data_IF_695715509275
#
_entry.id   IF_695715509275
#
_cell.length_a   1.000
_cell.length_b   1.000
_cell.length_c   1.000
_cell.angle_alpha   90.00
_cell.angle_beta   90.00
_cell.angle_gamma   90.00
#
_symmetry.space_group_name_H-M   'P 1'
#
loop_
_entity.id
_entity.type
_entity.pdbx_description
1 polymer ?
#
# COMPACT_ATOMS: atom_id res chain seq x y z
N UNK A 1 8.77 21.30 -36.49
CA UNK A 1 8.13 19.76 -36.33
C UNK A 1 6.76 19.77 -36.66
N UNK A 2 6.90 18.50 -36.93
CA UNK A 2 5.22 17.81 -37.06
C UNK A 2 4.55 17.35 -35.92
N UNK A 3 3.15 17.42 -35.48
CA UNK A 3 2.18 16.99 -34.57
C UNK A 3 2.98 15.14 -34.33
N UNK A 4 2.99 14.54 -35.60
CA UNK A 4 3.02 13.27 -35.48
C UNK A 4 4.72 13.13 -34.78
N UNK A 5 5.23 13.68 -34.62
CA UNK A 5 6.49 13.61 -34.83
C UNK A 5 6.53 13.84 -32.57
N UNK A 6 5.85 14.68 -32.51
CA UNK A 6 5.70 14.79 -30.70
C UNK A 6 4.77 13.26 -30.41
N UNK A 7 3.44 12.92 -31.28
CA UNK A 7 3.35 11.99 -30.42
C UNK A 7 3.53 10.82 -30.87
N UNK A 8 4.65 10.50 -31.60
CA UNK A 8 5.42 9.48 -31.51
C UNK A 8 6.37 9.75 -30.54
N UNK A 9 6.82 10.43 -30.29
CA UNK A 9 7.94 10.76 -28.78
C UNK A 9 7.47 10.54 -27.36
N UNK A 10 6.33 11.26 -27.73
CA UNK A 10 4.88 11.24 -26.35
C UNK A 10 4.88 9.43 -25.90
N UNK A 11 4.48 8.49 -26.91
CA UNK A 11 4.58 7.32 -27.14
C UNK A 11 5.65 6.30 -26.66
N UNK A 12 6.84 6.71 -27.36
CA UNK A 12 7.92 6.22 -26.90
C UNK A 12 8.60 6.47 -25.34
N UNK A 13 8.18 7.39 -24.57
CA UNK A 13 8.62 7.63 -23.02
C UNK A 13 9.07 6.41 -22.46
N UNK A 14 9.68 5.99 -21.73
CA UNK A 14 10.34 5.39 -21.07
C UNK A 14 11.19 5.49 -19.64
N UNK A 15 11.79 6.89 -19.98
CA UNK A 15 12.72 7.20 -19.12
C UNK A 15 11.93 8.35 -18.89
N UNK A 16 12.64 8.96 -17.42
CA UNK A 16 12.66 10.63 -17.38
C UNK A 16 13.30 11.21 -18.17
N UNK A 17 14.37 11.54 -18.35
CA UNK A 17 15.09 11.62 -19.66
C UNK A 17 14.06 12.21 -20.62
N UNK A 18 13.24 11.52 -21.20
CA UNK A 18 12.65 11.26 -22.75
C UNK A 18 11.44 12.00 -22.04
N UNK A 19 10.58 12.17 -20.87
CA UNK A 19 9.90 13.20 -20.40
C UNK A 19 10.23 14.41 -20.45
N UNK A 20 11.62 14.90 -20.08
CA UNK A 20 11.95 16.19 -20.27
C UNK A 20 12.27 16.42 -21.65
N UNK A 21 12.73 15.81 -22.59
CA UNK A 21 12.49 15.65 -23.88
C UNK A 21 11.52 16.29 -24.66
N UNK A 22 10.15 15.77 -24.08
CA UNK A 22 9.07 15.69 -24.38
C UNK A 22 8.88 17.27 -23.73
N UNK A 23 8.44 17.56 -22.73
CA UNK A 23 8.62 18.79 -22.51
C UNK A 23 9.01 19.92 -22.93
N UNK A 24 10.65 20.10 -23.44
CA UNK A 24 11.16 21.07 -24.07
C UNK A 24 10.72 21.17 -25.43
N UNK A 25 10.08 20.20 -25.86
CA UNK A 25 9.38 20.08 -27.69
C UNK A 25 8.20 21.29 -27.39
N UNK A 26 7.47 20.34 -26.33
CA UNK A 26 6.34 21.05 -25.88
C UNK A 26 5.95 22.59 -25.81
N UNK A 27 7.26 22.96 -25.38
CA UNK A 27 7.44 24.37 -24.58
C UNK A 27 7.91 25.36 -25.75
N UNK A 28 8.56 24.34 -26.76
CA UNK A 28 8.92 25.04 -27.91
C UNK A 28 8.16 25.47 -29.39
N UNK A 29 7.01 24.84 -29.00
CA UNK A 29 5.38 24.98 -30.21
C UNK A 29 5.19 26.62 -29.33
N UNK A 30 4.77 27.19 -30.79
CA UNK A 30 4.06 28.24 -30.29
C UNK A 30 2.37 28.13 -30.43
N UNK A 31 1.46 28.41 -29.47
CA UNK A 31 0.24 28.38 -29.50
C UNK A 31 -0.11 27.07 -28.50
N UNK A 32 -1.66 27.11 -28.52
CA UNK A 32 -2.32 25.91 -27.55
C UNK A 32 -1.70 24.85 -28.11
N UNK A 33 -1.43 23.91 -27.37
CA UNK A 33 -0.86 22.35 -27.46
C UNK A 33 -2.19 21.80 -28.89
N UNK A 34 -2.10 21.16 -30.05
CA UNK A 34 -2.94 20.51 -30.67
C UNK A 34 -3.75 19.17 -29.70
N UNK A 35 -4.85 19.07 -29.77
CA UNK A 35 -6.05 18.06 -29.50
C UNK A 35 -5.17 16.56 -29.58
N UNK A 36 -4.87 16.25 -30.09
CA UNK A 36 -4.11 14.90 -30.61
C UNK A 36 -2.82 14.48 -29.43
N UNK A 37 -2.06 15.79 -29.20
CA UNK A 37 -1.01 15.69 -28.30
C UNK A 37 -1.91 15.66 -27.27
N UNK A 38 -2.46 16.42 -26.60
CA UNK A 38 -2.94 15.91 -25.25
C UNK A 38 -3.74 14.64 -25.10
N UNK A 39 -4.40 14.87 -26.38
CA UNK A 39 -4.71 12.99 -26.01
C UNK A 39 -3.76 11.74 -25.67
N UNK A 40 -2.93 11.59 -26.38
CA UNK A 40 -1.38 11.07 -26.52
C UNK A 40 -0.70 11.58 -24.64
N UNK A 41 -0.52 12.43 -24.74
CA UNK A 41 0.11 12.61 -23.25
C UNK A 41 -1.07 11.79 -22.20
N UNK A 42 -2.26 12.44 -21.80
CA UNK A 42 -3.37 11.59 -20.89
C UNK A 42 -3.41 10.10 -21.16
N UNK A 43 -3.47 9.39 -22.53
CA UNK A 43 -3.20 8.19 -22.49
C UNK A 43 -1.63 7.18 -21.65
N UNK A 44 -0.51 7.87 -21.79
CA UNK A 44 0.58 7.87 -21.08
C UNK A 44 0.71 7.97 -19.81
N UNK A 45 -0.08 9.03 -19.63
CA UNK A 45 0.01 9.26 -17.93
C UNK A 45 -1.32 8.31 -17.23
N UNK A 46 -2.35 7.47 -18.03
CA UNK A 46 -2.94 6.40 -17.55
C UNK A 46 -2.25 5.29 -17.27
N UNK A 47 -1.54 4.89 -18.46
CA UNK A 47 -0.31 3.80 -18.62
C UNK A 47 0.54 3.85 -17.56
N UNK A 48 1.39 5.17 -17.00
CA UNK A 48 2.08 5.25 -16.29
C UNK A 48 1.49 4.76 -14.59
N UNK A 49 0.41 5.36 -14.56
CA UNK A 49 -0.13 5.30 -13.52
C UNK A 49 -0.64 4.10 -12.87
N UNK A 50 -1.11 3.10 -14.35
CA UNK A 50 -1.93 1.95 -14.33
C UNK A 50 -0.27 0.84 -13.80
N UNK A 51 1.09 1.11 -14.21
CA UNK A 51 1.87 0.15 -14.01
C UNK A 51 2.52 0.50 -12.19
N UNK A 52 2.69 1.79 -12.24
CA UNK A 52 2.72 2.28 -10.83
C UNK A 52 1.54 1.91 -9.65
N UNK A 53 0.37 1.02 -10.11
CA UNK A 53 -0.55 0.46 -9.24
C UNK A 53 -0.44 -0.85 -8.89
N UNK A 54 -0.41 -1.44 -10.14
CA UNK A 54 0.37 -2.74 -10.14
C UNK A 54 1.74 -3.09 -9.55
N UNK A 55 2.97 -2.61 -9.50
CA UNK A 55 3.52 -2.37 -9.00
C UNK A 55 3.63 -1.98 -7.62
N UNK A 56 2.68 -1.17 -6.84
CA UNK A 56 2.06 -0.94 -5.78
C UNK A 56 1.76 -2.48 -5.10
N UNK A 57 0.60 -3.15 -5.69
CA UNK A 57 -0.07 -4.28 -5.81
C UNK A 57 1.57 -5.40 -5.36
N UNK A 58 2.43 -5.49 -5.95
CA UNK A 58 3.28 -6.11 -5.86
C UNK A 58 4.01 -6.21 -4.43
N UNK A 59 4.43 -4.99 -4.45
CA UNK A 59 4.98 -3.99 -2.97
C UNK A 59 4.45 -4.30 -1.58
N UNK A 60 3.18 -4.69 -1.46
CA UNK A 60 2.41 -4.66 -0.50
C UNK A 60 2.28 -6.12 0.53
N UNK A 61 3.05 -6.95 0.08
CA UNK A 61 2.69 -9.07 0.54
C UNK A 61 3.82 -9.32 1.51
N UNK A 62 4.84 -8.71 1.71
CA UNK A 62 6.29 -8.69 2.85
C UNK A 62 6.51 -7.66 3.72
N UNK A 63 6.39 -7.89 4.70
CA UNK A 63 7.41 -6.97 5.54
C UNK A 63 8.50 -7.74 5.65
N UNK A 64 9.66 -7.51 5.60
CA UNK A 64 10.94 -7.99 5.99
C UNK A 64 11.89 -7.04 7.29
N UNK A 65 11.97 -7.82 8.21
CA UNK A 65 12.67 -7.35 9.35
C UNK A 65 13.47 -8.23 9.48
N UNK A 66 14.68 -7.86 10.15
CA UNK A 66 15.83 -8.93 10.76
C UNK A 66 16.20 -10.65 9.87
N UNK A 67 15.86 -10.01 8.56
CA UNK A 67 15.73 -11.70 7.74
C UNK A 67 14.38 -12.86 7.81
N UNK A 68 13.41 -12.19 8.84
CA UNK A 68 11.98 -12.62 8.87
C UNK A 68 11.31 -12.17 7.59
N UNK A 69 10.48 -12.67 6.89
CA UNK A 69 9.43 -12.11 5.81
C UNK A 69 8.91 -13.01 7.03
N UNK A 70 7.86 -11.33 6.96
CA UNK A 70 6.34 -11.52 7.70
C UNK A 70 5.25 -11.34 6.25
N UNK A 71 4.64 -12.42 6.04
CA UNK A 71 3.71 -11.99 5.02
C UNK A 71 2.49 -11.27 5.53
N UNK A 72 2.35 -9.96 5.19
CA UNK A 72 1.35 -9.31 5.01
C UNK A 72 0.10 -9.98 5.68
N UNK A 73 -0.51 -10.85 4.37
CA UNK A 73 -1.70 -12.28 4.54
C UNK A 73 -2.24 -12.45 5.77
N UNK A 74 -1.01 -12.74 7.04
CA UNK A 74 -1.48 -13.57 8.12
C UNK A 74 -0.91 -12.26 9.11
N UNK A 75 -0.14 -11.47 8.92
CA UNK A 75 0.37 -10.69 9.86
C UNK A 75 -0.15 -9.29 9.60
N UNK A 76 -1.17 -8.46 10.11
CA UNK A 76 -1.65 -6.96 10.25
C UNK A 76 -1.09 -6.27 11.21
N UNK A 77 -1.08 -4.98 10.98
CA UNK A 77 -0.57 -3.90 11.80
C UNK A 77 -2.17 -3.20 12.12
N UNK A 78 -2.24 -3.24 13.53
CA UNK A 78 -4.15 -2.66 14.15
C UNK A 78 -4.64 -1.71 13.44
N UNK A 79 -3.85 -1.06 12.54
CA UNK A 79 -4.69 -0.09 11.78
C UNK A 79 -4.92 -1.06 10.11
N UNK A 80 -4.62 -2.16 9.81
CA UNK A 80 -4.77 -3.25 8.76
C UNK A 80 -6.08 -4.17 9.50
N UNK A 81 -5.51 -4.31 10.70
CA UNK A 81 -6.43 -5.54 11.29
C UNK A 81 -7.72 -4.94 11.23
N UNK A 82 -8.02 -3.33 12.01
CA UNK A 82 -9.39 -2.56 12.34
C UNK A 82 -10.08 -2.36 11.06
N UNK A 83 -9.45 -1.74 9.80
CA UNK A 83 -10.32 -1.75 8.50
C UNK A 83 -10.33 -3.36 7.95
N UNK A 84 -9.69 -4.62 8.05
CA UNK A 84 -9.77 -6.16 7.51
C UNK A 84 -11.38 -5.94 8.19
N UNK A 85 -11.66 -6.02 9.36
CA UNK A 85 -12.54 -6.19 10.33
C UNK A 85 -13.59 -5.20 10.87
N UNK A 86 -13.37 -4.17 10.41
CA UNK A 86 -14.58 -3.27 10.22
C UNK A 86 -14.82 -2.80 11.31
N UNK A 87 -13.50 -2.21 12.37
CA UNK A 87 -13.34 -2.18 13.64
C UNK A 87 -13.12 -0.46 13.49
N UNK A 88 -14.15 0.45 14.43
CA UNK A 88 -13.71 1.83 14.24
C UNK A 88 -12.31 2.40 14.20
N UNK A 89 -11.74 2.11 14.65
CA UNK A 89 -10.06 2.86 14.81
C UNK A 89 -8.77 1.25 14.98
N UNK A 90 -7.79 1.43 14.83
CA UNK A 90 -6.85 1.12 15.83
C UNK A 90 -6.31 0.86 17.32
N UNK A 91 -6.90 1.72 18.42
CA UNK A 91 -7.12 1.64 19.80
C UNK A 91 -8.08 0.58 20.06
N UNK A 92 -9.78 0.04 19.35
CA UNK A 92 -10.07 -1.01 19.66
C UNK A 92 -9.03 -2.46 19.60
N UNK A 93 -8.27 -2.13 18.85
CA UNK A 93 -7.50 -3.71 18.45
C UNK A 93 -6.14 -3.40 20.02
N UNK A 94 -5.60 -2.26 20.01
CA UNK A 94 -4.73 -2.26 20.99
C UNK A 94 -4.92 -2.46 22.22
N UNK A 95 -5.99 -1.99 22.70
CA UNK A 95 -6.69 -2.14 23.96
C UNK A 95 -7.78 -3.56 23.48
N UNK A 96 -7.63 -4.43 22.88
CA UNK A 96 -7.96 -6.07 23.05
C UNK A 96 -6.21 -6.76 23.66
N UNK A 97 -5.62 -6.04 22.57
CA UNK A 97 -4.10 -6.51 23.13
C UNK A 97 -4.07 -6.53 24.66
N UNK A 98 -4.27 -4.91 25.00
CA UNK A 98 -3.85 -5.17 26.88
C UNK A 98 -5.03 -5.53 27.69
N UNK A 99 -6.11 -5.76 26.92
CA UNK A 99 -7.16 -6.68 27.61
C UNK A 99 -6.91 -8.32 27.66
N UNK A 100 -6.04 -8.98 26.62
CA UNK A 100 -5.85 -9.95 26.69
C UNK A 100 -6.87 -10.86 25.49
N UNK A 101 -7.71 -9.74 24.82
CA UNK A 101 -8.55 -10.98 24.16
C UNK A 101 -8.18 -11.42 22.74
N UNK A 102 -6.97 -10.62 22.01
CA UNK A 102 -6.19 -11.15 21.73
C UNK A 102 -4.87 -12.02 22.35
N UNK A 103 -4.60 -13.29 22.12
CA UNK A 103 -3.70 -14.07 22.93
C UNK A 103 -1.98 -13.34 22.71
N UNK A 104 -1.28 -13.43 23.53
CA UNK A 104 0.32 -13.32 23.25
C UNK A 104 1.09 -13.80 22.20
N UNK A 105 0.53 -15.18 21.92
CA UNK A 105 1.32 -15.66 21.20
C UNK A 105 0.40 -15.28 19.52
N UNK A 106 -0.13 -14.45 19.82
CA UNK A 106 -1.24 -13.79 18.17
C UNK A 106 -0.94 -12.43 18.12
N UNK A 107 0.21 -12.09 18.83
CA UNK A 107 1.14 -10.68 19.00
C UNK A 107 2.36 -10.75 18.89
N UNK A 108 2.75 -9.84 17.93
CA UNK A 108 4.92 -9.82 16.90
C UNK A 108 4.75 -8.64 17.23
N UNK A 109 5.76 -7.98 18.17
CA UNK A 109 6.46 -7.18 18.09
C UNK A 109 7.42 -6.73 17.38
N UNK A 110 7.82 -5.87 16.50
CA UNK A 110 8.97 -5.28 16.02
C UNK A 110 9.64 -4.05 16.60
N UNK A 111 9.96 -4.41 17.41
CA UNK A 111 10.81 -3.13 18.25
C UNK A 111 12.17 -2.27 17.28
N UNK A 112 12.66 -2.94 16.07
CA UNK A 112 13.42 -1.82 15.34
C UNK A 112 12.48 -0.80 14.64
N UNK A 113 11.25 -1.18 14.13
CA UNK A 113 9.92 -0.36 13.61
C UNK A 113 9.29 0.43 14.95
N UNK A 114 9.08 -0.15 16.19
CA UNK A 114 7.74 0.35 17.41
C UNK A 114 6.53 -0.12 16.52
N UNK A 115 6.59 -1.03 15.60
CA UNK A 115 5.08 -1.45 15.42
C UNK A 115 4.91 -3.11 15.62
N UNK A 116 3.95 -2.80 16.12
CA UNK A 116 3.16 -4.33 16.62
C UNK A 116 2.14 -4.63 15.30
N UNK A 117 2.38 -6.04 15.05
CA UNK A 117 1.82 -7.05 14.21
C UNK A 117 0.72 -7.80 14.98
N UNK A 118 -0.17 -7.80 14.51
CA UNK A 118 -1.72 -9.32 14.98
C UNK A 118 -1.50 -10.23 13.59
N UNK A 119 -1.76 -11.24 14.39
CA UNK A 119 -2.50 -12.40 13.75
C UNK A 119 -3.74 -11.84 12.64
N UNK A 120 -4.16 -12.38 11.73
CA UNK A 120 -5.22 -11.81 10.99
C UNK A 120 -6.45 -13.06 11.24
N UNK A 121 -6.85 -13.02 12.30
CA UNK A 121 -8.39 -14.10 12.36
C UNK A 121 -9.09 -12.86 13.82
N UNK A 122 -10.03 -13.32 13.59
CA UNK A 122 -11.31 -12.63 13.72
C UNK A 122 -11.19 -12.87 15.57
N UNK A 123 -11.30 -11.71 16.09
CA UNK A 123 -11.33 -11.77 17.63
C UNK A 123 -12.53 -11.33 17.88
N UNK A 124 -13.50 -11.76 18.91
CA UNK A 124 -14.89 -11.39 19.35
C UNK A 124 -15.10 -11.05 20.84
N UNK A 125 -15.25 -9.97 21.34
CA UNK A 125 -15.31 -10.12 22.81
C UNK A 125 -16.45 -10.25 23.37
N UNK A 126 -17.46 -11.41 22.70
CA UNK A 126 -18.57 -12.11 23.24
C UNK A 126 -18.40 -13.23 23.48
N UNK A 127 -16.49 -14.21 22.58
CA UNK A 127 -16.52 -15.33 22.48
C UNK A 127 -15.73 -15.20 23.86
N UNK A 128 -15.29 -14.35 25.01
CA UNK A 128 -13.73 -15.16 26.05
C UNK A 128 -14.84 -15.15 27.31
N UNK A 129 -15.51 -16.43 27.16
CA UNK A 129 -15.74 -17.18 28.72
C UNK A 129 -14.34 -16.83 29.59
N UNK A 130 -14.64 -16.87 30.55
CA UNK A 130 -13.56 -16.78 31.74
C UNK A 130 -12.61 -18.38 31.73
N UNK A 131 -11.89 -18.52 31.00
CA UNK A 131 -10.36 -19.59 31.39
C UNK A 131 -9.89 -18.50 32.35
N UNK A 132 -10.40 -18.32 33.49
CA UNK A 132 -9.74 -18.01 34.95
C UNK A 132 -10.08 -19.85 35.42
N UNK A 133 -9.14 -20.83 34.73
CA UNK A 133 -8.69 -22.36 35.55
C UNK A 133 -7.68 -21.98 36.72
N UNK A 134 -7.90 -21.75 37.56
CA UNK A 134 -7.59 -22.88 38.46
C UNK A 134 -6.45 -22.80 39.20
N UNK A 135 -5.70 -22.05 39.79
CA UNK A 135 -4.46 -22.92 40.52
C UNK A 135 -4.89 -22.20 42.07
N UNK A 136 -5.22 -22.95 42.99
CA UNK A 136 -5.21 -24.42 43.40
C UNK A 136 -2.93 -23.91 43.83
N UNK A 137 -3.38 -23.14 45.01
CA UNK A 137 -2.49 -24.35 46.38
C UNK A 137 -2.56 -22.96 47.54
#
# INVERSE_FOLDING_TARGET
MNTQDIINQIRAIATAEDMHRVDQLIRSQPGPMAPEVQQALLEKLKESTAQSKAAREDMITTLKSQGVEYPLTDWLTPKKYADRFGLKNSEVVLNWINRGIIPPDHIKEIPELGVRLVKAVEYSPRTYERTTDKTAS
#
